data_IF_776453510208
#
_entry.id   IF_776453510208
#
_cell.length_a   1.000
_cell.length_b   1.000
_cell.length_c   1.000
_cell.angle_alpha   90.00
_cell.angle_beta   90.00
_cell.angle_gamma   90.00
#
_symmetry.space_group_name_H-M   'P 1'
#
loop_
_entity.id
_entity.type
_entity.pdbx_description
1 polymer ?
#
# COMPACT_ATOMS: atom_id res chain seq x y z
N UNK A 1 8.61 23.63 -22.34
CA UNK A 1 9.28 22.70 -21.13
C UNK A 1 9.63 21.41 -22.02
N UNK A 2 10.09 21.43 -23.31
CA UNK A 2 9.93 20.21 -24.37
C UNK A 2 11.56 20.18 -24.58
N UNK A 3 12.14 21.37 -24.52
CA UNK A 3 13.65 21.28 -25.15
C UNK A 3 14.85 20.63 -24.60
N UNK A 4 14.53 20.35 -23.35
CA UNK A 4 15.56 19.31 -22.82
C UNK A 4 16.03 17.98 -22.47
N UNK A 5 14.65 17.57 -22.94
CA UNK A 5 14.10 15.97 -22.96
C UNK A 5 14.91 15.37 -24.44
N UNK A 6 14.87 16.41 -25.36
CA UNK A 6 15.88 16.09 -26.72
C UNK A 6 17.30 15.85 -26.49
N UNK A 7 17.87 16.44 -25.68
CA UNK A 7 19.06 16.74 -25.82
C UNK A 7 20.32 14.73 -24.81
N UNK A 8 19.28 14.52 -24.03
CA UNK A 8 20.05 13.46 -23.53
C UNK A 8 18.72 12.23 -22.98
N UNK A 9 18.50 10.91 -23.77
CA UNK A 9 17.37 10.67 -24.07
C UNK A 9 17.51 9.67 -22.84
N UNK A 10 18.34 9.25 -22.21
CA UNK A 10 19.20 9.00 -20.99
C UNK A 10 18.57 8.95 -19.93
N UNK A 11 18.22 10.57 -19.55
CA UNK A 11 17.84 11.21 -18.49
C UNK A 11 16.57 11.13 -18.70
N UNK A 12 15.28 11.58 -20.08
CA UNK A 12 14.21 11.22 -20.10
C UNK A 12 13.70 9.77 -19.29
N UNK A 13 14.44 8.73 -19.79
CA UNK A 13 13.92 7.53 -19.87
C UNK A 13 14.46 7.26 -18.20
N UNK A 14 15.23 7.63 -17.85
CA UNK A 14 15.33 7.76 -15.66
C UNK A 14 14.20 8.47 -15.31
N UNK A 15 14.32 9.52 -16.14
CA UNK A 15 13.10 10.64 -14.96
C UNK A 15 11.69 9.36 -15.66
N UNK A 16 10.85 8.98 -16.66
CA UNK A 16 9.80 8.48 -16.31
C UNK A 16 10.40 7.04 -15.55
N UNK A 17 11.10 6.71 -15.74
CA UNK A 17 11.50 5.62 -14.85
C UNK A 17 11.30 5.30 -13.13
N UNK A 18 11.70 6.36 -13.07
CA UNK A 18 11.69 7.04 -11.50
C UNK A 18 10.12 7.24 -11.28
N UNK A 19 9.28 8.14 -12.29
CA UNK A 19 8.59 8.41 -11.80
C UNK A 19 7.03 7.18 -12.04
N UNK A 20 7.29 6.21 -12.35
CA UNK A 20 6.73 5.05 -12.84
C UNK A 20 7.09 4.24 -11.28
N UNK A 21 8.07 4.04 -10.99
CA UNK A 21 8.20 3.57 -9.62
C UNK A 21 7.40 3.88 -8.71
N UNK A 22 7.73 5.47 -8.33
CA UNK A 22 7.15 6.23 -7.42
C UNK A 22 5.67 5.93 -7.20
N UNK A 23 5.01 6.25 -8.52
CA UNK A 23 3.47 6.06 -8.66
C UNK A 23 2.89 4.20 -8.26
N UNK A 24 3.96 3.19 -8.90
CA UNK A 24 3.43 1.98 -8.47
C UNK A 24 3.87 1.83 -6.79
N UNK A 25 4.60 2.57 -5.83
CA UNK A 25 4.88 2.64 -4.65
C UNK A 25 3.38 3.09 -3.83
N UNK A 26 2.89 4.35 -4.76
CA UNK A 26 1.85 4.87 -3.56
C UNK A 26 0.56 3.98 -4.12
N UNK A 27 0.41 3.57 -5.54
CA UNK A 27 -0.45 2.63 -5.93
C UNK A 27 -1.26 1.21 -4.54
N UNK A 28 0.55 0.54 -4.71
CA UNK A 28 0.53 -0.51 -3.76
C UNK A 28 -0.03 -0.16 -1.77
N UNK A 29 0.41 1.12 -1.79
CA UNK A 29 0.16 1.67 -0.35
C UNK A 29 -1.40 2.03 -0.55
N UNK A 30 -1.83 2.70 -1.63
CA UNK A 30 -3.35 2.81 -1.24
C UNK A 30 -4.09 1.20 -1.87
N UNK A 31 -4.30 0.64 -2.31
CA UNK A 31 -4.55 -1.00 -2.55
C UNK A 31 -4.33 -1.45 -0.96
N UNK A 32 -3.08 -1.96 -0.44
CA UNK A 32 -3.19 -1.88 1.12
C UNK A 32 -3.82 -1.70 1.89
N UNK A 33 -4.06 -0.61 1.90
CA UNK A 33 -4.96 0.45 3.26
C UNK A 33 -6.58 0.40 2.27
N UNK A 34 -7.04 0.29 1.31
CA UNK A 34 -8.36 -0.01 0.69
C UNK A 34 -8.70 -1.59 1.15
N UNK A 35 -8.05 -2.93 0.99
CA UNK A 35 -8.40 -4.09 0.82
C UNK A 35 -8.44 -4.81 2.73
N UNK A 36 -7.44 -3.35 3.10
CA UNK A 36 -8.15 -3.88 4.51
C UNK A 36 -9.16 -3.08 5.38
N UNK A 37 -9.58 -2.11 4.73
CA UNK A 37 -11.31 -1.48 5.02
C UNK A 37 -11.82 -2.34 4.02
N UNK A 38 -11.79 -3.25 3.39
CA UNK A 38 -12.46 -3.58 3.04
C UNK A 38 -12.59 -4.97 3.49
N UNK A 39 -11.56 -5.94 4.01
CA UNK A 39 -11.82 -7.15 4.86
C UNK A 39 -12.69 -6.77 6.24
N UNK A 40 -12.64 -5.04 6.81
CA UNK A 40 -13.54 -5.25 7.87
C UNK A 40 -14.69 -4.75 7.56
N UNK A 41 -15.24 -4.31 6.60
CA UNK A 41 -16.84 -4.36 5.79
C UNK A 41 -17.36 -5.98 5.80
N UNK A 42 -16.48 -6.51 5.39
CA UNK A 42 -16.94 -7.96 4.85
C UNK A 42 -17.16 -8.72 5.99
N UNK A 43 -16.33 -8.45 6.81
CA UNK A 43 -16.25 -9.29 8.47
C UNK A 43 -17.07 -9.09 9.32
N UNK A 44 -17.29 -7.51 9.51
CA UNK A 44 -18.42 -6.57 10.69
C UNK A 44 -16.85 -6.93 11.71
N UNK A 45 -15.62 -6.82 10.93
CA UNK A 45 -14.86 -6.33 12.26
C UNK A 45 -13.95 -5.16 11.96
N UNK A 46 -13.67 -4.61 13.53
CA UNK A 46 -12.66 -3.29 13.59
C UNK A 46 -11.31 -3.51 12.52
N UNK A 47 -11.36 -2.54 11.90
CA UNK A 47 -10.13 -3.04 11.05
C UNK A 47 -9.14 -1.50 10.81
N UNK A 48 -7.69 -1.50 11.32
CA UNK A 48 -6.60 -0.45 11.00
C UNK A 48 -5.68 -0.56 10.08
N UNK A 49 -5.67 0.05 9.30
CA UNK A 49 -3.69 -0.21 8.88
C UNK A 49 -2.68 0.58 9.15
N UNK A 50 -1.60 -0.33 9.48
CA UNK A 50 -0.54 0.40 9.88
C UNK A 50 0.83 0.51 8.74
N UNK A 51 1.56 0.88 8.77
CA UNK A 51 2.21 0.96 7.34
C UNK A 51 3.64 0.28 7.25
N UNK A 52 4.11 -0.77 8.45
CA UNK A 52 4.62 -1.42 8.74
C UNK A 52 4.31 -3.35 8.95
N UNK A 53 3.11 -2.95 9.55
CA UNK A 53 2.36 -4.11 10.17
C UNK A 53 1.30 -4.61 8.91
N UNK A 54 0.69 -3.82 8.32
CA UNK A 54 0.00 -4.31 7.52
C UNK A 54 -1.62 -3.70 7.92
N UNK A 55 -2.66 -4.97 7.87
CA UNK A 55 -3.62 -5.03 8.17
C UNK A 55 -3.94 -5.60 9.78
N UNK A 56 -4.49 -4.84 10.46
CA UNK A 56 -4.46 -4.97 11.79
C UNK A 56 -6.16 -4.86 12.33
N UNK A 57 -6.39 -5.77 12.85
CA UNK A 57 -8.00 -6.40 13.60
C UNK A 57 -7.97 -6.52 14.52
N UNK A 58 -9.24 -5.74 15.43
CA UNK A 58 -9.60 -5.79 16.83
C UNK A 58 -10.15 -6.99 17.04
N UNK A 59 -9.56 -7.35 18.17
CA UNK A 59 -9.86 -8.73 19.09
C UNK A 59 -10.14 -8.52 20.58
N UNK A 60 -10.60 -9.34 21.69
CA UNK A 60 -10.80 -9.14 22.53
C UNK A 60 -9.55 -8.36 23.45
N UNK A 61 -8.62 -9.12 23.43
CA UNK A 61 -7.21 -8.85 24.00
C UNK A 61 -6.56 -7.73 23.31
N UNK A 62 -7.03 -6.86 21.54
CA UNK A 62 -6.04 -5.61 21.30
C UNK A 62 -6.26 -5.70 19.54
N UNK A 63 -5.01 -5.14 19.28
CA UNK A 63 -5.21 -4.83 18.28
C UNK A 63 -4.09 -6.04 17.52
N UNK A 64 -4.62 -7.54 16.39
CA UNK A 64 -4.02 -8.55 16.07
C UNK A 64 -3.72 -8.40 14.67
N UNK A 65 -2.66 -8.46 14.43
CA UNK A 65 -1.93 -8.84 12.29
C UNK A 65 -3.22 -9.27 11.95
N UNK A 66 -3.65 -8.93 11.03
CA UNK A 66 -4.62 -10.01 10.24
C UNK A 66 -4.16 -11.72 9.57
N UNK A 67 -2.73 -11.45 9.36
CA UNK A 67 -1.95 -12.79 9.32
C UNK A 67 -1.89 -14.20 10.66
N UNK A 68 -1.98 -13.18 12.02
CA UNK A 68 -1.61 -13.89 12.94
C UNK A 68 -3.27 -13.96 13.47
N UNK A 69 -4.18 -13.56 13.28
CA UNK A 69 -5.26 -13.91 13.54
C UNK A 69 -5.81 -15.54 13.01
N UNK A 70 -5.33 -15.98 12.51
CA UNK A 70 -5.39 -17.60 11.83
C UNK A 70 -4.73 -18.95 13.64
N UNK A 71 -3.60 -17.71 13.55
CA UNK A 71 -3.16 -18.74 14.91
C UNK A 71 -3.98 -18.49 16.38
N UNK A 72 -4.52 -17.69 16.57
CA UNK A 72 -5.37 -17.30 17.83
C UNK A 72 -7.11 -18.56 17.80
N UNK A 73 -7.57 -19.06 17.20
CA UNK A 73 -8.71 -19.80 16.83
C UNK A 73 -8.46 -21.02 17.67
#
# INVERSE_FOLDING_TARGET
>A
MTAWLSANPAKGVLLVMVAFLAFLMIAASVINRTSCAWYGQQTERETRYAAFVGCMVKTGAGWVPRNELRTQQ
#
